data_IF_481000309217
#
_entry.id   IF_481000309217
#
_cell.length_a   1.000
_cell.length_b   1.000
_cell.length_c   1.000
_cell.angle_alpha   90.00
_cell.angle_beta   90.00
_cell.angle_gamma   90.00
#
_symmetry.space_group_name_H-M   'P 1'
#
loop_
_entity.id
_entity.type
_entity.pdbx_description
1 polymer ?
#
# COMPACT_ATOMS: atom_id res chain seq x y z
N UNK A 1 -17.19 8.04 5.65
CA UNK A 1 -17.38 9.47 4.99
C UNK A 1 -18.04 9.71 3.39
N UNK A 2 -16.94 9.75 2.95
CA UNK A 2 -17.19 10.04 1.28
C UNK A 2 -17.74 8.92 0.63
N UNK A 3 -17.22 7.82 0.52
CA UNK A 3 -17.69 6.60 0.08
C UNK A 3 -19.37 6.48 0.14
N UNK A 4 -19.89 6.70 1.80
CA UNK A 4 -21.43 6.43 1.83
C UNK A 4 -22.17 7.50 1.35
N UNK A 5 -21.57 9.00 1.44
CA UNK A 5 -22.00 10.08 0.65
C UNK A 5 -22.10 9.59 -0.56
N UNK A 6 -21.48 9.27 -1.74
CA UNK A 6 -21.14 8.77 -3.30
C UNK A 6 -22.36 7.79 -3.36
N UNK A 7 -22.48 6.53 -2.03
CA UNK A 7 -23.63 5.50 -2.76
C UNK A 7 -23.41 4.41 -3.26
N UNK A 8 -22.12 4.99 -4.27
CA UNK A 8 -22.32 3.76 -5.61
C UNK A 8 -21.08 2.87 -5.12
N UNK A 9 -21.63 1.44 -5.47
CA UNK A 9 -20.47 0.26 -5.64
C UNK A 9 -19.33 0.21 -6.52
N UNK A 10 -18.88 0.88 -7.00
CA UNK A 10 -17.91 0.97 -8.32
C UNK A 10 -16.99 2.72 -7.82
N UNK A 11 -16.94 2.78 -6.57
CA UNK A 11 -16.41 3.87 -6.04
C UNK A 11 -15.70 3.25 -4.59
N UNK A 12 -14.60 3.43 -4.59
CA UNK A 12 -13.73 2.83 -3.32
C UNK A 12 -12.35 3.18 -3.29
N UNK A 13 -11.42 2.91 -2.31
CA UNK A 13 -10.29 3.29 -1.91
C UNK A 13 -9.08 2.92 -2.76
N UNK A 14 -8.09 3.94 -2.97
CA UNK A 14 -6.80 3.41 -3.15
C UNK A 14 -5.53 3.65 -2.06
N UNK A 15 -5.41 3.18 -1.45
CA UNK A 15 -4.40 3.18 -0.50
C UNK A 15 -3.14 3.49 -0.93
N UNK A 16 -2.12 3.71 -0.35
CA UNK A 16 -0.68 4.35 -0.67
C UNK A 16 0.21 4.27 0.32
N UNK A 17 1.00 3.06 0.64
CA UNK A 17 2.07 3.40 1.73
C UNK A 17 2.77 4.80 1.78
N UNK A 18 3.35 5.36 0.85
CA UNK A 18 4.30 6.53 0.85
C UNK A 18 3.21 7.97 1.66
N UNK A 19 2.14 8.13 1.16
CA UNK A 19 1.42 9.04 1.71
C UNK A 19 0.44 8.81 3.29
N UNK A 20 0.59 7.66 3.43
CA UNK A 20 0.07 6.96 4.53
C UNK A 20 0.80 7.42 5.60
N UNK A 21 2.63 6.85 4.88
CA UNK A 21 3.60 7.45 6.27
C UNK A 21 3.46 8.83 6.43
N UNK A 22 2.96 9.57 5.87
CA UNK A 22 2.52 11.19 6.52
C UNK A 22 1.83 11.53 6.96
N UNK A 23 0.75 11.19 6.39
CA UNK A 23 -0.99 11.66 7.21
C UNK A 23 -1.54 10.79 8.23
N UNK A 24 -0.88 9.43 8.30
CA UNK A 24 -1.95 8.24 9.05
C UNK A 24 -1.15 7.44 10.52
N UNK A 25 -1.78 8.16 11.70
CA UNK A 25 -1.35 8.19 12.79
C UNK A 25 -0.48 6.80 13.29
N UNK A 26 -1.64 5.90 12.21
CA UNK A 26 -1.04 4.40 12.49
C UNK A 26 -1.94 3.50 11.47
N UNK A 27 -0.62 3.45 10.22
CA UNK A 27 -0.80 2.84 9.03
C UNK A 27 -1.74 1.61 9.17
N UNK A 28 -1.40 0.71 9.75
CA UNK A 28 -2.39 -0.37 9.38
C UNK A 28 -3.42 -0.49 10.43
N UNK A 29 -3.94 0.72 11.25
CA UNK A 29 -4.86 0.73 12.26
C UNK A 29 -6.07 1.37 10.75
N UNK A 30 -5.51 2.17 10.14
CA UNK A 30 -5.99 2.91 8.85
C UNK A 30 -6.67 2.09 8.05
N UNK A 31 -5.46 1.24 7.54
CA UNK A 31 -6.06 -0.01 6.76
C UNK A 31 -6.85 -1.27 7.24
N UNK A 32 -6.99 -1.11 8.49
CA UNK A 32 -8.44 -2.01 8.85
C UNK A 32 -9.57 -1.49 8.95
N UNK A 33 -9.37 -0.09 9.29
CA UNK A 33 -10.78 0.85 9.24
C UNK A 33 -11.69 1.11 7.52
N UNK A 34 -10.61 1.09 6.80
CA UNK A 34 -10.96 0.97 5.17
C UNK A 34 -11.60 -0.23 4.77
N UNK A 35 -11.69 -1.95 5.12
CA UNK A 35 -11.64 -2.77 5.24
C UNK A 35 -12.37 -3.23 3.81
N UNK A 36 -13.29 -2.89 3.53
CA UNK A 36 -13.88 -3.63 2.11
C UNK A 36 -14.00 -2.85 0.80
N UNK A 37 -13.69 -1.37 1.12
CA UNK A 37 -13.89 -0.40 1.06
C UNK A 37 -12.42 0.05 0.12
N UNK A 38 -11.10 -1.04 0.09
CA UNK A 38 -9.77 -1.00 -0.68
C UNK A 38 -10.10 -1.70 -2.06
N UNK A 39 -10.09 -0.48 -2.66
CA UNK A 39 -10.38 -0.97 -4.53
C UNK A 39 -8.71 -1.55 -4.85
N UNK A 40 -7.86 -0.74 -4.54
CA UNK A 40 -6.54 -0.86 -4.81
C UNK A 40 -5.16 -0.47 -3.85
N UNK A 41 -4.35 -1.22 -3.95
CA UNK A 41 -3.11 -0.91 -3.27
C UNK A 41 -1.91 -0.69 -3.75
N UNK A 42 -1.76 0.57 -3.72
CA UNK A 42 -0.31 1.28 -4.19
C UNK A 42 0.97 1.38 -2.62
N UNK A 43 1.82 0.48 -3.02
CA UNK A 43 3.12 0.59 -2.66
C UNK A 43 4.74 1.11 -2.62
N UNK A 44 5.02 1.84 -1.59
CA UNK A 44 6.64 2.83 -1.67
C UNK A 44 6.87 2.93 -0.36
N UNK A 45 7.99 2.63 -0.22
CA UNK A 45 8.88 2.97 1.30
C UNK A 45 8.89 4.70 1.67
N UNK A 46 9.48 4.60 2.73
CA UNK A 46 8.84 5.88 3.66
C UNK A 46 9.81 7.23 2.41
N UNK A 47 10.64 6.79 2.01
CA UNK A 47 11.35 7.84 1.53
C UNK A 47 10.92 7.78 -0.02
N UNK A 48 9.83 7.42 -0.74
CA UNK A 48 9.43 7.15 -2.00
C UNK A 48 10.12 5.86 -3.28
N UNK A 49 11.16 5.47 -2.43
CA UNK A 49 11.64 4.27 -3.14
C UNK A 49 10.60 3.03 -3.20
N UNK A 50 11.85 1.58 -3.91
CA UNK A 50 11.02 1.09 -3.93
C UNK A 50 10.89 0.50 -2.28
N UNK A 51 10.01 -0.97 -1.71
CA UNK A 51 9.72 -1.27 -0.51
C UNK A 51 11.21 -1.86 -0.41
N UNK A 52 11.19 -2.00 1.05
CA UNK A 52 12.55 -2.49 1.63
C UNK A 52 13.87 -1.60 1.52
N UNK A 53 13.70 -0.48 0.82
CA UNK A 53 15.06 0.74 0.77
C UNK A 53 15.17 1.70 2.09
N UNK A 54 14.04 2.10 2.77
CA UNK A 54 13.36 2.74 3.81
C UNK A 54 12.93 1.97 5.09
N UNK A 55 12.23 2.90 6.01
CA UNK A 55 11.94 2.19 7.35
C UNK A 55 10.35 1.42 7.21
N UNK A 56 9.38 1.69 6.49
CA UNK A 56 8.06 1.20 6.37
C UNK A 56 8.39 -0.49 6.72
N UNK A 57 7.85 -1.04 8.26
CA UNK A 57 7.37 -2.40 7.99
C UNK A 57 6.33 -2.80 7.22
N UNK A 58 6.60 -3.33 5.87
CA UNK A 58 5.52 -4.04 4.81
C UNK A 58 5.21 -5.16 5.58
N UNK A 59 5.31 -6.00 6.71
CA UNK A 59 5.05 -7.46 7.12
C UNK A 59 3.73 -7.15 8.07
N UNK A 60 3.88 -6.22 8.84
CA UNK A 60 2.99 -5.75 9.54
C UNK A 60 1.45 -5.02 8.54
N UNK A 61 2.24 -4.00 8.06
CA UNK A 61 1.16 -3.45 6.48
C UNK A 61 0.71 -4.55 5.70
N UNK A 62 1.08 -5.74 5.20
CA UNK A 62 0.20 -6.04 4.45
C UNK A 62 -0.57 -7.37 4.99
N UNK A 63 0.11 -7.90 6.59
CA UNK A 63 -0.89 -8.39 7.01
C UNK A 63 -1.84 -7.47 7.25
N UNK A 64 -2.08 -6.52 7.52
CA UNK A 64 -3.17 -5.64 7.90
C UNK A 64 -4.44 -5.88 6.75
N UNK A 65 -3.47 -5.40 5.40
CA UNK A 65 -4.38 -5.25 4.30
C UNK A 65 -5.01 -6.90 4.00
N UNK A 66 -4.11 -8.03 4.52
CA UNK A 66 -4.49 -9.24 3.85
C UNK A 66 -6.22 -10.15 4.95
N UNK A 67 -5.55 -9.10 5.96
CA UNK A 67 -6.93 -8.90 7.38
C UNK A 67 -7.75 -8.96 6.90
N UNK A 68 -8.23 -7.79 6.01
CA UNK A 68 -9.41 -7.04 5.22
C UNK A 68 -9.92 -7.99 4.69
N UNK A 69 -9.37 -9.31 3.74
CA UNK A 69 -9.53 -9.95 2.50
C UNK A 69 -9.25 -9.36 1.57
N UNK A 70 -8.48 -8.15 1.18
CA UNK A 70 -8.22 -7.85 0.07
C UNK A 70 -7.24 -8.91 -0.35
N UNK A 71 -8.51 -9.20 -2.19
CA UNK A 71 -7.25 -9.66 -2.43
C UNK A 71 -7.11 -9.43 -4.21
N UNK A 72 -6.89 -8.50 -4.12
CA UNK A 72 -6.60 -7.41 -5.56
C UNK A 72 -4.93 -7.51 -5.42
N UNK A 73 -4.83 -5.99 -6.46
CA UNK A 73 -3.08 -6.11 -6.94
C UNK A 73 -2.81 -5.44 -5.78
N UNK A 74 -1.68 -5.59 -5.47
CA UNK A 74 -0.10 -4.93 -4.66
C UNK A 74 0.57 -4.08 -5.72
N UNK A 75 0.46 -2.95 -6.25
CA UNK A 75 0.69 -1.82 -6.95
C UNK A 75 2.18 -1.40 -7.28
N UNK A 76 3.44 -1.53 -7.31
CA UNK A 76 4.55 -0.62 -6.88
C UNK A 76 4.35 1.16 -7.55
N UNK A 77 4.37 2.20 -6.75
CA UNK A 77 4.51 3.46 -7.12
C UNK A 77 5.25 3.88 -6.64
N UNK A 78 6.61 4.01 -6.83
CA UNK A 78 7.60 5.01 -6.57
C UNK A 78 8.70 5.39 -7.61
N UNK A 79 9.85 6.41 -6.72
CA UNK A 79 10.71 6.28 -7.69
C UNK A 79 11.68 5.29 -8.42
N UNK A 80 12.07 5.69 -9.47
CA UNK A 80 12.60 4.55 -10.45
C UNK A 80 14.37 4.73 -10.17
N UNK A 81 14.63 4.50 -9.02
CA UNK A 81 15.97 4.74 -8.11
C UNK A 81 16.52 3.32 -7.71
N UNK A 82 17.83 2.51 -8.45
CA UNK A 82 18.98 3.00 -8.93
C UNK A 82 18.52 3.81 -10.31
N UNK A 83 17.67 2.78 -11.11
CA UNK A 83 16.98 2.86 -12.16
C UNK A 83 15.54 1.97 -12.39
N UNK A 84 14.69 1.96 -13.37
CA UNK A 84 13.04 1.52 -13.24
C UNK A 84 13.28 -0.03 -13.11
N UNK A 85 14.17 -0.46 -13.93
CA UNK A 85 14.69 -2.41 -13.36
C UNK A 85 15.12 -3.11 -12.80
N UNK A 86 16.16 -2.52 -12.12
CA UNK A 86 16.71 -2.69 -10.75
C UNK A 86 15.84 -2.47 -9.45
N UNK A 87 15.18 -1.17 -9.62
CA UNK A 87 13.59 -0.50 -8.79
C UNK A 87 12.81 -1.87 -8.35
N UNK A 88 12.21 -2.15 -9.94
CA UNK A 88 11.12 -3.21 -10.05
C UNK A 88 11.19 -4.32 -9.69
N UNK A 89 12.84 -4.60 -9.75
CA UNK A 89 13.06 -6.34 -9.39
C UNK A 89 13.42 -6.22 -7.90
N UNK A 90 13.77 -5.33 -7.44
CA UNK A 90 13.77 -5.30 -5.76
C UNK A 90 12.63 -5.17 -4.98
N UNK A 91 11.77 -4.44 -5.75
CA UNK A 91 10.54 -4.63 -4.92
C UNK A 91 9.89 -5.55 -5.35
N UNK A 92 9.58 -6.52 -6.13
CA UNK A 92 9.40 -7.71 -6.26
C UNK A 92 9.34 -9.23 -5.08
N UNK A 93 10.95 -9.03 -5.45
CA UNK A 93 12.30 -9.64 -4.33
C UNK A 93 11.34 -9.62 -3.27
N UNK A 94 11.58 -8.00 -2.37
CA UNK A 94 11.52 -7.90 -1.41
C UNK A 94 9.65 -8.28 -0.68
N UNK A 95 8.75 -7.90 -1.94
CA UNK A 95 7.31 -8.03 -1.76
C UNK A 95 6.95 -10.02 -1.32
N UNK A 96 8.03 -10.70 -2.41
CA UNK A 96 7.31 -11.89 -2.46
C UNK A 96 8.61 -12.47 -1.45
N UNK A 97 9.43 -12.51 -1.08
CA UNK A 97 10.12 -12.94 -0.08
C UNK A 97 10.00 -12.96 1.87
N UNK A 98 8.53 -12.63 1.69
CA UNK A 98 7.91 -12.30 3.06
C UNK A 98 6.53 -13.23 3.45
#
# INVERSE_FOLDING_TARGET
ELIEQVGADNFGLLLDTFHMNIEEPVIEESIRMCGEHIFHFHVADSQRWYPGSGHLDFTTILDALYRTGYNGYVSGEFMPKPDPDTAAKRNIDYLRNR
#
